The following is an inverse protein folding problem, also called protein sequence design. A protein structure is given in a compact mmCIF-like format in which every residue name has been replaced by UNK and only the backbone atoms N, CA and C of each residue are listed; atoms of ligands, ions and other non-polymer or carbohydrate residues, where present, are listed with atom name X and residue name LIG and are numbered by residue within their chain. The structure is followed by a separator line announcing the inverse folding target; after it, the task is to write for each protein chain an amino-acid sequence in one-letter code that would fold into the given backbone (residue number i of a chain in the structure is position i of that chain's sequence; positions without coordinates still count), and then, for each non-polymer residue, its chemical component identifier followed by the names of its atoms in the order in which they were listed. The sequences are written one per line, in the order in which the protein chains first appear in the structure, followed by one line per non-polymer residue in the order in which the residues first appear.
data_IF_939921416810
#
_entry.id   IF_939921416810
#
_cell.length_a   1.000
_cell.length_b   1.000
_cell.length_c   1.000
_cell.angle_alpha   90.00
_cell.angle_beta   90.00
_cell.angle_gamma   90.00
#
_symmetry.space_group_name_H-M   'P 1'
#
loop_
_entity.id
_entity.type
_entity.pdbx_description
1 polymer ?
#
# COMPACT_ATOMS: atom_id res chain seq x y z
N UNK A 1 6.40 17.32 -33.21
CA UNK A 1 5.70 15.90 -32.14
C UNK A 1 6.91 15.09 -31.74
N UNK A 2 7.90 15.92 -31.02
CA UNK A 2 9.13 14.94 -30.39
C UNK A 2 8.57 13.64 -28.92
N UNK A 3 8.79 12.65 -29.56
CA UNK A 3 8.70 11.54 -28.32
C UNK A 3 9.71 11.76 -27.55
N UNK A 4 10.34 12.09 -26.37
CA UNK A 4 11.15 12.71 -25.63
C UNK A 4 11.71 11.16 -24.68
N UNK A 5 12.47 9.97 -25.72
CA UNK A 5 12.60 8.70 -24.83
C UNK A 5 12.95 8.72 -23.50
N UNK A 6 12.84 8.60 -22.09
CA UNK A 6 13.25 7.96 -21.07
C UNK A 6 14.54 7.33 -21.36
N UNK A 7 15.23 7.17 -20.45
CA UNK A 7 16.54 6.81 -20.59
C UNK A 7 16.04 4.73 -20.27
N UNK A 8 16.70 4.24 -21.30
CA UNK A 8 16.62 2.40 -20.37
C UNK A 8 17.48 2.44 -19.32
N UNK A 9 17.34 2.75 -17.61
CA UNK A 9 17.78 2.28 -16.69
C UNK A 9 17.13 0.86 -16.25
N UNK A 10 18.07 -0.05 -16.95
CA UNK A 10 17.64 -1.57 -16.68
C UNK A 10 18.10 -1.37 -14.66
N UNK A 11 16.44 -2.16 -14.06
CA UNK A 11 16.48 -2.17 -12.99
C UNK A 11 16.70 -3.61 -12.73
N UNK A 12 17.08 -4.40 -11.86
CA UNK A 12 17.55 -5.84 -12.38
C UNK A 12 16.06 -6.64 -11.81
N UNK A 13 15.46 -7.52 -12.50
CA UNK A 13 15.02 -8.68 -12.63
C UNK A 13 14.14 -8.55 -10.93
N UNK A 14 13.08 -8.23 -10.74
CA UNK A 14 12.37 -8.68 -9.58
C UNK A 14 12.03 -10.24 -9.28
N UNK A 15 13.09 -10.48 -8.52
CA UNK A 15 12.43 -12.79 -8.05
C UNK A 15 11.02 -12.73 -7.59
N UNK A 16 10.63 -13.38 -8.23
CA UNK A 16 8.80 -13.49 -7.26
C UNK A 16 8.73 -13.46 -5.80
N UNK A 17 9.80 -13.54 -5.18
CA UNK A 17 10.07 -13.83 -3.49
C UNK A 17 9.19 -12.45 -2.93
N UNK A 18 8.03 -12.80 -2.32
CA UNK A 18 7.87 -11.46 -1.35
C UNK A 18 8.63 -11.09 0.04
N UNK A 19 9.50 -11.76 0.27
CA UNK A 19 10.57 -11.78 1.54
C UNK A 19 11.71 -11.07 1.11
N UNK A 20 12.24 -10.95 -0.15
CA UNK A 20 13.32 -10.16 -1.00
C UNK A 20 12.66 -8.34 -1.31
N UNK A 21 11.20 -8.42 -1.92
CA UNK A 21 10.77 -6.93 -1.43
C UNK A 21 11.17 -6.02 -0.70
N UNK A 22 10.89 -6.86 0.70
CA UNK A 22 10.79 -6.27 2.43
C UNK A 22 12.26 -5.10 2.51
N UNK A 23 13.47 -6.22 2.22
CA UNK A 23 14.87 -5.86 2.68
C UNK A 23 14.41 -4.66 1.79
N UNK A 24 14.22 -4.44 0.26
CA UNK A 24 14.26 -3.40 -0.47
C UNK A 24 13.97 -1.99 -0.77
N UNK A 25 12.90 -1.85 0.36
CA UNK A 25 11.93 -1.00 0.96
C UNK A 25 12.66 -0.25 1.95
N UNK A 26 13.43 -0.87 3.26
CA UNK A 26 13.60 -0.16 3.97
C UNK A 26 15.38 0.92 3.02
N UNK A 27 15.74 -0.41 2.39
CA UNK A 27 16.88 0.25 1.55
C UNK A 27 16.94 1.58 0.38
N UNK A 28 15.88 1.45 0.05
CA UNK A 28 15.26 2.85 -0.88
C UNK A 28 14.28 3.59 0.27
N UNK A 29 14.21 3.59 1.51
CA UNK A 29 13.58 4.53 1.98
C UNK A 29 14.82 5.66 2.89
N UNK A 30 16.43 4.44 2.75
CA UNK A 30 17.92 5.35 3.26
C UNK A 30 18.43 6.12 2.57
N UNK A 31 17.96 5.65 0.45
CA UNK A 31 18.53 6.16 -0.39
C UNK A 31 17.37 7.59 -0.66
N UNK A 32 16.14 7.65 -0.19
CA UNK A 32 15.51 9.01 -0.46
C UNK A 32 16.53 10.27 0.58
N UNK A 33 15.66 11.51 -0.31
CA UNK A 33 16.59 12.69 -0.68
C UNK A 33 16.00 13.08 0.73
N UNK A 34 17.08 14.13 1.22
CA UNK A 34 16.29 15.25 2.23
C UNK A 34 15.80 15.95 1.17
N UNK A 35 14.31 16.60 2.06
CA UNK A 35 13.26 17.22 1.66
C UNK A 35 13.29 18.55 2.39
N UNK A 36 12.97 19.56 1.36
CA UNK A 36 12.92 20.89 1.85
C UNK A 36 11.32 21.62 1.36
N UNK A 37 11.24 22.47 2.08
CA UNK A 37 10.20 23.50 1.97
C UNK A 37 9.48 23.46 0.38
N UNK A 38 11.26 24.12 0.14
CA UNK A 38 10.73 24.28 -1.42
C UNK A 38 10.77 23.54 -2.30
N UNK A 39 11.77 22.33 -2.08
CA UNK A 39 11.30 20.80 -2.70
C UNK A 39 10.66 19.48 -2.19
N UNK A 40 9.28 19.41 -1.59
CA UNK A 40 8.60 18.81 -0.57
C UNK A 40 9.03 17.19 -1.08
N UNK A 41 9.54 16.18 -0.08
CA UNK A 41 8.53 15.03 -0.13
C UNK A 41 7.25 14.62 -0.99
N UNK A 42 7.18 14.16 -1.80
CA UNK A 42 5.65 13.79 -2.19
C UNK A 42 5.12 12.18 -2.08
N UNK A 43 4.25 12.41 -1.21
CA UNK A 43 3.98 11.01 -0.74
C UNK A 43 2.35 11.05 -1.00
N UNK A 44 2.00 9.82 -1.53
CA UNK A 44 0.63 9.44 -2.27
C UNK A 44 0.52 8.60 -0.72
N UNK A 45 -0.81 9.21 0.02
CA UNK A 45 -1.64 8.37 1.06
C UNK A 45 -2.98 7.81 0.69
N UNK A 46 -3.29 7.00 1.67
CA UNK A 46 -4.55 6.39 1.28
C UNK A 46 -5.43 7.44 1.94
N UNK A 47 -6.54 8.53 1.49
CA UNK A 47 -7.19 9.15 2.07
C UNK A 47 -7.30 9.37 3.45
N UNK A 48 -8.29 7.81 3.54
CA UNK A 48 -8.64 7.93 5.22
C UNK A 48 -7.57 7.57 6.12
N UNK A 49 -6.78 7.38 5.79
CA UNK A 49 -5.75 7.70 6.87
C UNK A 49 -5.21 8.76 7.36
N UNK A 50 -5.63 10.35 6.54
CA UNK A 50 -5.40 11.67 6.78
C UNK A 50 -6.40 12.42 7.34
N UNK A 51 -7.60 11.40 8.07
CA UNK A 51 -8.90 12.16 8.57
C UNK A 51 -10.03 12.65 7.46
N UNK A 52 -9.46 12.03 5.92
CA UNK A 52 -10.65 12.26 4.97
C UNK A 52 -11.84 11.46 5.51
N UNK A 53 -13.40 11.49 5.56
CA UNK A 53 -14.12 10.52 5.83
C UNK A 53 -15.07 10.06 4.43
N UNK A 54 -13.49 9.20 3.77
CA UNK A 54 -14.01 8.30 2.90
C UNK A 54 -14.05 6.92 3.22
N UNK A 55 -14.15 6.18 4.28
CA UNK A 55 -14.29 5.00 4.32
C UNK A 55 -15.86 4.77 4.06
N UNK A 56 -15.64 3.22 3.84
CA UNK A 56 -17.30 2.66 3.65
C UNK A 56 -18.18 3.22 4.15
N UNK A 57 -18.28 3.71 5.00
CA UNK A 57 -19.56 3.73 6.14
C UNK A 57 -19.31 5.44 6.02
N UNK A 58 -18.56 6.29 5.61
CA UNK A 58 -18.82 7.56 5.62
C UNK A 58 -17.73 7.91 6.80
N UNK A 59 -16.64 6.98 7.27
CA UNK A 59 -16.10 7.76 8.73
C UNK A 59 -14.49 7.81 8.06
N UNK A 60 -13.28 8.22 8.61
CA UNK A 60 -12.32 8.46 8.70
C UNK A 60 -11.79 7.26 9.29
N UNK A 61 -10.97 6.54 8.54
CA UNK A 61 -10.16 4.83 8.89
C UNK A 61 -9.20 5.24 9.97
N UNK A 62 -9.58 4.79 11.40
CA UNK A 62 -8.89 4.96 12.33
C UNK A 62 -8.04 6.06 12.53
N UNK A 63 -7.56 5.80 13.73
CA UNK A 63 -6.10 7.21 13.90
C UNK A 63 -5.09 6.46 13.64
N UNK A 64 -3.94 6.83 12.96
CA UNK A 64 -2.69 6.68 12.49
C UNK A 64 -1.97 7.44 12.61
N UNK A 65 -1.72 7.91 14.11
CA UNK A 65 -0.75 9.21 14.19
C UNK A 65 0.44 9.04 13.54
N UNK A 66 1.25 8.13 13.44
CA UNK A 66 2.43 7.94 12.28
C UNK A 66 2.38 8.60 10.59
N UNK A 67 0.85 8.50 10.73
CA UNK A 67 0.63 8.56 9.27
C UNK A 67 0.17 10.40 9.35
N UNK A 68 -0.60 10.78 10.50
CA UNK A 68 -1.40 11.74 10.56
C UNK A 68 -0.17 13.19 10.99
N UNK A 69 1.15 12.72 11.48
CA UNK A 69 2.23 13.36 12.02
C UNK A 69 2.75 14.27 10.82
N UNK A 70 2.58 13.31 9.17
CA UNK A 70 3.11 13.83 7.81
C UNK A 70 2.72 14.98 7.55
N UNK A 71 1.38 15.51 8.14
CA UNK A 71 0.40 16.54 7.77
C UNK A 71 1.28 18.24 8.00
N UNK A 72 1.98 17.79 9.20
CA UNK A 72 2.96 18.85 10.12
C UNK A 72 4.30 19.08 9.62
N UNK A 73 4.54 18.63 8.66
CA UNK A 73 5.86 19.11 8.40
C UNK A 73 5.62 19.64 6.66
N UNK A 74 6.44 20.81 6.72
CA UNK A 74 6.36 21.89 5.35
C UNK A 74 7.19 21.14 3.95
N UNK A 75 7.73 20.53 4.40
CA UNK A 75 8.86 19.67 3.70
C UNK A 75 8.38 18.51 3.02
N UNK A 76 7.07 18.50 3.44
CA UNK A 76 5.95 16.84 2.54
C UNK A 76 5.07 17.29 2.49
N UNK A 77 4.86 17.06 0.75
CA UNK A 77 3.58 16.83 0.29
C UNK A 77 2.54 15.67 -0.06
N UNK A 78 2.08 15.91 0.83
CA UNK A 78 0.67 14.60 0.72
C UNK A 78 -0.11 14.48 -0.49
N UNK A 79 -0.24 13.67 -1.41
CA UNK A 79 -1.05 13.32 -2.68
C UNK A 79 -2.17 12.07 -1.70
N UNK A 80 -3.39 12.87 -1.74
CA UNK A 80 -4.65 11.86 -0.86
C UNK A 80 -5.20 11.32 -2.03
N UNK A 81 -5.63 10.31 -1.79
CA UNK A 81 -6.38 9.58 -2.49
C UNK A 81 -7.14 8.46 -2.12
N UNK A 82 -8.41 8.24 -2.49
CA UNK A 82 -9.27 7.11 -1.83
C UNK A 82 -9.78 6.41 -3.42
N UNK A 83 -9.45 5.02 -3.90
CA UNK A 83 -9.97 4.40 -5.22
C UNK A 83 -11.23 3.83 -4.47
N UNK A 84 -11.57 3.51 -3.97
CA UNK A 84 -12.66 3.19 -3.49
C UNK A 84 -13.95 3.94 -3.47
N UNK A 85 -13.55 5.15 -3.04
CA UNK A 85 -14.61 6.15 -2.75
C UNK A 85 -14.70 7.03 -4.29
N UNK A 86 -13.64 7.05 -4.75
CA UNK A 86 -13.10 7.64 -6.39
C UNK A 86 -14.14 6.50 -7.37
N UNK A 87 -14.37 5.29 -7.28
CA UNK A 87 -14.70 3.98 -7.78
C UNK A 87 -16.25 4.29 -7.83
N UNK A 88 -16.82 3.95 -6.57
CA UNK A 88 -18.21 3.64 -5.84
C UNK A 88 -18.79 4.78 -5.08
N UNK A 89 -17.89 5.57 -4.67
CA UNK A 89 -18.77 6.93 -3.34
C UNK A 89 -19.07 6.59 -1.90
N UNK A 90 -19.23 7.30 -1.34
CA UNK A 90 -19.35 7.11 0.20
C UNK A 90 -20.71 7.19 0.78
N UNK A 91 -21.35 6.67 1.11
CA UNK A 91 -20.85 5.68 1.92
C UNK A 91 -21.42 4.31 0.82
N UNK A 92 -20.56 3.03 1.16
CA UNK A 92 -20.64 1.48 -0.04
C UNK A 92 -20.24 0.53 0.77
N UNK A 93 -20.67 -0.71 -0.13
CA UNK A 93 -20.16 -2.27 0.37
C UNK A 93 -18.68 -2.06 0.78
N UNK A 94 -18.46 -3.05 1.65
CA UNK A 94 -17.07 -3.56 1.50
C UNK A 94 -17.04 -4.45 0.48
N UNK A 95 -15.74 -4.48 -0.04
CA UNK A 95 -14.80 -5.42 -1.07
C UNK A 95 -13.88 -6.27 -0.52
N UNK A 96 -13.54 -7.21 -1.13
CA UNK A 96 -12.51 -8.33 -1.40
C UNK A 96 -12.37 -8.91 -2.61
N UNK A 97 -10.90 -9.23 -2.71
CA UNK A 97 -10.11 -10.08 -3.85
C UNK A 97 -10.68 -11.42 -3.18
N UNK A 98 -11.35 -11.93 -4.49
CA UNK A 98 -11.73 -13.79 -4.65
C UNK A 98 -10.45 -14.17 -5.21
N UNK A 99 -10.28 -15.07 -5.52
CA UNK A 99 -9.16 -16.13 -6.66
C UNK A 99 -7.96 -15.56 -6.64
N UNK A 100 -7.06 -14.81 -6.04
CA UNK A 100 -5.62 -14.27 -6.04
C UNK A 100 -5.60 -12.85 -5.70
N UNK A 101 -4.62 -12.11 -5.76
CA UNK A 101 -4.34 -10.48 -5.39
C UNK A 101 -4.22 -9.87 -6.21
N UNK A 102 -4.13 -8.54 -5.99
CA UNK A 102 -4.48 -7.05 -6.62
C UNK A 102 -3.25 -7.55 -8.53
N UNK A 103 -2.62 -8.27 -7.97
CA UNK A 103 -1.86 -8.60 -9.39
C UNK A 103 -2.88 -10.02 -10.45
N UNK A 104 -3.31 -10.73 -9.71
CA UNK A 104 -4.19 -11.44 -10.27
C UNK A 104 -5.59 -10.60 -10.73
N UNK A 105 -6.25 -9.62 -10.16
CA UNK A 105 -7.04 -8.89 -10.76
C UNK A 105 -7.12 -7.95 -11.46
N UNK A 106 -5.54 -7.57 -12.25
CA UNK A 106 -5.10 -6.68 -12.87
C UNK A 106 -4.69 -7.39 -13.96
N UNK A 107 -4.10 -8.65 -14.11
CA UNK A 107 -3.99 -9.75 -15.06
C UNK A 107 -5.54 -10.62 -15.50
N UNK A 108 -6.76 -9.84 -15.12
CA UNK A 108 -7.70 -10.85 -14.86
C UNK A 108 -8.10 -12.40 -14.60
N UNK A 109 -7.27 -12.48 -13.71
CA UNK A 109 -7.57 -14.07 -13.21
C UNK A 109 -7.96 -13.93 -11.76
N UNK A 110 -8.29 -12.84 -11.07
CA UNK A 110 -9.38 -12.65 -9.41
C UNK A 110 -10.30 -11.61 -9.65
N UNK A 111 -11.20 -11.69 -8.60
CA UNK A 111 -12.13 -10.48 -9.06
C UNK A 111 -12.27 -10.00 -7.59
N UNK A 112 -12.76 -8.54 -7.84
CA UNK A 112 -13.16 -7.70 -6.55
C UNK A 112 -14.86 -7.68 -6.60
N UNK A 113 -15.13 -8.88 -5.51
CA UNK A 113 -16.60 -8.74 -5.10
C UNK A 113 -16.79 -7.81 -3.60
N UNK A 114 -18.02 -7.58 -3.67
CA UNK A 114 -18.67 -6.88 -2.59
C UNK A 114 -19.04 -7.94 -1.86
N UNK A 115 -19.58 -7.56 -0.60
CA UNK A 115 -20.30 -8.50 0.54
C UNK A 115 -21.62 -8.95 -0.04
N UNK A 116 -22.56 -8.10 -1.06
CA UNK A 116 -23.72 -8.56 -1.41
C UNK A 116 -23.06 -9.82 -2.26
N UNK A 117 -22.11 -9.93 -3.00
CA UNK A 117 -21.53 -10.62 -4.25
C UNK A 117 -21.88 -9.79 -5.80
N UNK A 118 -21.75 -8.49 -5.47
CA UNK A 118 -21.74 -7.79 -6.83
C UNK A 118 -20.41 -7.57 -7.20
N UNK A 119 -20.09 -7.35 -8.53
CA UNK A 119 -18.61 -7.56 -9.47
C UNK A 119 -18.17 -6.48 -9.32
N UNK A 120 -17.22 -5.54 -8.44
CA UNK A 120 -16.57 -4.23 -8.30
C UNK A 120 -15.20 -4.56 -9.29
N UNK A 121 -14.80 -5.28 -10.01
CA UNK A 121 -13.52 -5.39 -10.52
C UNK A 121 -13.51 -4.71 -11.62
N UNK A 122 -14.49 -4.64 -12.97
CA UNK A 122 -14.08 -3.09 -13.50
C UNK A 122 -13.81 -1.58 -12.90
N UNK A 123 -15.01 -1.18 -11.72
CA UNK A 123 -14.18 0.02 -11.08
C UNK A 123 -13.23 0.35 -10.16
N UNK A 124 -12.62 -0.97 -9.69
CA UNK A 124 -11.74 -1.08 -8.47
C UNK A 124 -10.55 -0.93 -9.68
N UNK A 125 -10.24 -1.81 -10.76
CA UNK A 125 -9.37 -1.56 -12.15
C UNK A 125 -9.15 -0.46 -12.65
N UNK A 126 -9.99 0.84 -12.72
CA UNK A 126 -10.22 2.20 -12.99
C UNK A 126 -9.84 3.37 -12.18
N UNK A 127 -9.86 2.49 -11.31
CA UNK A 127 -9.45 3.41 -9.83
C UNK A 127 -8.07 3.29 -9.55
N UNK A 128 -7.25 1.92 -10.18
CA UNK A 128 -6.16 1.75 -10.15
C UNK A 128 -4.99 2.36 -10.47
N UNK A 129 -6.20 2.65 -12.00
CA UNK A 129 -5.24 3.54 -13.04
C UNK A 129 -5.54 4.89 -12.80
N UNK A 130 -6.43 5.26 -12.34
CA UNK A 130 -6.49 6.46 -12.05
C UNK A 130 -5.53 7.04 -10.81
N UNK A 131 -5.26 5.95 -10.01
CA UNK A 131 -4.00 6.50 -8.90
C UNK A 131 -2.76 6.33 -9.71
N UNK A 132 -2.33 5.65 -10.09
CA UNK A 132 -1.15 5.46 -11.20
C UNK A 132 -0.84 6.72 -11.85
N UNK A 133 -2.08 7.49 -12.70
CA UNK A 133 -2.16 8.87 -13.27
C UNK A 133 -1.85 9.17 -12.27
N UNK A 134 -2.30 9.72 -11.31
CA UNK A 134 -2.43 10.59 -10.06
C UNK A 134 -1.10 10.62 -9.65
N UNK A 135 -0.13 9.48 -9.52
CA UNK A 135 1.09 9.02 -8.62
C UNK A 135 2.03 9.35 -9.78
N UNK A 136 1.95 9.34 -11.09
CA UNK A 136 3.24 9.96 -12.00
C UNK A 136 2.80 10.85 -12.08
N UNK A 137 1.50 11.97 -12.51
CA UNK A 137 1.44 13.57 -12.87
C UNK A 137 2.74 14.14 -11.18
N UNK A 138 2.22 13.82 -10.08
CA UNK A 138 2.66 14.33 -9.01
C UNK A 138 4.10 14.09 -8.68
N UNK A 139 4.68 13.18 -9.42
CA UNK A 139 6.09 12.46 -9.43
C UNK A 139 5.94 11.65 -8.09
N UNK A 140 5.08 11.15 -7.76
CA UNK A 140 5.50 10.67 -6.15
C UNK A 140 6.81 10.33 -6.01
N UNK A 141 7.15 10.20 -5.06
CA UNK A 141 8.35 9.22 -4.32
C UNK A 141 8.47 7.96 -4.00
N UNK A 142 7.36 8.25 -3.14
CA UNK A 142 6.70 6.93 -2.04
C UNK A 142 5.03 7.00 -1.64
N UNK A 143 4.77 5.69 -1.45
CA UNK A 143 3.50 5.34 -1.81
C UNK A 143 2.83 4.73 -0.01
N UNK A 144 2.38 5.10 0.90
CA UNK A 144 2.41 4.87 2.70
C UNK A 144 0.59 4.79 2.38
N UNK A 145 0.22 3.73 1.93
CA UNK A 145 -1.32 3.00 1.88
C UNK A 145 -1.84 2.09 3.24
N UNK A 146 -3.10 1.95 3.24
CA UNK A 146 -3.92 1.39 4.09
C UNK A 146 -4.03 -0.24 3.45
N UNK A 147 -3.12 -0.61 4.69
CA UNK A 147 -3.12 -2.31 4.58
C UNK A 147 -4.43 -3.31 5.40
N UNK A 148 -4.46 -4.54 4.59
CA UNK A 148 -5.39 -5.08 4.69
C UNK A 148 -6.88 -4.69 4.06
N UNK A 149 -6.64 -4.05 2.83
CA UNK A 149 -7.45 -3.39 1.93
C UNK A 149 -7.25 -4.41 0.79
N UNK A 150 -8.61 -4.29 0.01
CA UNK A 150 -8.70 -4.85 -1.36
C UNK A 150 -8.32 -3.88 -2.61
N UNK A 151 -7.93 -2.82 -2.07
CA UNK A 151 -7.66 -1.83 -2.54
C UNK A 151 -6.08 -1.23 -2.57
N UNK A 152 -6.00 -1.29 -1.82
CA UNK A 152 -4.39 -0.54 -0.86
C UNK A 152 -3.60 -1.74 -0.52
N UNK A 153 -3.82 -2.41 0.00
CA UNK A 153 -3.17 -3.46 0.51
C UNK A 153 -1.73 -3.61 0.47
N UNK A 154 -0.97 -3.50 0.80
CA UNK A 154 0.88 -3.51 0.41
C UNK A 154 1.29 -4.48 0.89
N UNK A 155 1.00 -5.51 1.79
CA UNK A 155 1.25 -6.76 2.41
C UNK A 155 0.51 -7.65 2.50
N UNK A 156 -1.24 -7.46 2.72
CA UNK A 156 -1.83 -8.02 3.40
C UNK A 156 -3.26 -8.38 2.90
N UNK A 157 -3.87 -9.26 2.15
CA UNK A 157 -5.22 -8.85 2.15
C UNK A 157 -5.89 -9.65 2.60
N UNK A 158 -7.38 -9.54 2.83
CA UNK A 158 -8.43 -11.15 2.81
C UNK A 158 -8.65 -11.66 1.66
N UNK A 159 -7.88 -12.97 1.99
CA UNK A 159 -8.19 -14.15 0.98
C UNK A 159 -9.99 -14.20 0.96
N UNK A 160 -10.62 -13.86 -0.15
CA UNK A 160 -12.18 -13.85 0.02
C UNK A 160 -12.93 -12.89 0.72
N UNK A 161 -14.04 -13.58 1.33
CA UNK A 161 -14.90 -12.79 2.11
C UNK A 161 -14.88 -12.70 3.20
N UNK A 162 -14.53 -10.92 3.83
CA UNK A 162 -13.70 -10.82 5.09
C UNK A 162 -15.02 -11.26 6.17
N UNK A 163 -16.38 -11.33 5.29
CA UNK A 163 -17.28 -11.80 6.20
C UNK A 163 -17.94 -13.42 6.73
N UNK A 164 -17.28 -13.89 5.76
CA UNK A 164 -17.13 -15.63 6.46
C UNK A 164 -16.80 -15.75 7.51
N UNK A 165 -17.81 -16.82 7.97
CA UNK A 165 -17.56 -17.47 9.78
C UNK A 165 -16.26 -17.81 9.74
N UNK A 166 -15.48 -18.30 9.21
CA UNK A 166 -13.80 -17.85 9.25
C UNK A 166 -13.12 -17.19 8.43
N UNK A 167 -12.48 -16.14 8.88
CA UNK A 167 -11.50 -15.22 7.85
C UNK A 167 -10.23 -15.30 7.86
N UNK A 168 -9.67 -15.55 6.42
CA UNK A 168 -8.75 -15.86 6.12
C UNK A 168 -7.73 -14.66 5.60
N UNK A 169 -6.31 -14.89 5.58
CA UNK A 169 -5.73 -13.54 5.27
C UNK A 169 -4.61 -14.47 4.25
N UNK A 170 -4.28 -13.07 3.57
CA UNK A 170 -3.03 -14.06 2.00
C UNK A 170 -2.11 -12.61 2.41
N UNK A 171 -1.36 -13.27 2.13
CA UNK A 171 0.16 -12.60 1.53
C UNK A 171 0.16 -12.06 0.33
N UNK A 172 -0.35 -10.62 0.04
CA UNK A 172 -1.03 -10.10 -1.30
C UNK A 172 -0.98 -8.35 -1.57
N UNK A 173 -0.83 -8.03 -2.38
CA UNK A 173 -0.85 -6.66 -2.85
C UNK A 173 -2.70 -6.39 -2.70
N UNK A 174 -3.09 -5.35 -2.56
CA UNK A 174 -4.55 -4.84 -3.27
C UNK A 174 -4.27 -4.12 -4.37
N UNK A 175 -5.68 -4.04 -5.58
CA UNK A 175 -5.28 -3.74 -6.69
C UNK A 175 -4.47 -2.64 -6.94
N UNK A 176 -4.46 -1.21 -6.24
CA UNK A 176 -3.76 -0.10 -6.53
C UNK A 176 -2.90 0.06 -5.93
N UNK A 177 -2.59 -1.14 -5.02
CA UNK A 177 -0.91 -1.28 -4.31
C UNK A 177 -0.14 -2.00 -5.39
N UNK A 178 -0.57 -2.96 -5.82
CA UNK A 178 -0.66 -3.70 -7.26
C UNK A 178 0.06 -2.81 -8.49
N UNK A 179 -0.85 -2.27 -8.77
CA UNK A 179 -0.46 -1.54 -9.69
C UNK A 179 0.31 -0.47 -9.51
N UNK A 180 0.38 0.48 -8.60
CA UNK A 180 1.52 1.11 -8.31
C UNK A 180 3.13 0.27 -8.21
N UNK A 181 3.02 -0.70 -7.55
CA UNK A 181 4.17 -1.47 -7.72
C UNK A 181 4.41 -2.55 -8.79
N UNK A 182 3.78 -2.28 -9.70
CA UNK A 182 3.88 -3.10 -10.93
C UNK A 182 4.84 -1.73 -12.11
N UNK A 183 4.59 -0.60 -11.21
CA UNK A 183 4.93 0.91 -12.42
C UNK A 183 6.15 1.19 -11.85
N UNK A 184 6.62 0.46 -10.88
CA UNK A 184 8.19 0.65 -9.97
C UNK A 184 8.10 1.94 -8.79
N UNK A 185 6.69 2.12 -8.62
CA UNK A 185 6.27 3.19 -7.51
C UNK A 185 6.94 2.00 -6.28
N UNK A 186 7.45 2.83 -5.24
CA UNK A 186 7.53 2.25 -3.25
C UNK A 186 6.21 2.35 -2.95
N UNK A 187 5.83 1.46 -2.42
CA UNK A 187 4.43 0.98 -1.41
C UNK A 187 4.76 0.52 -0.09
N UNK A 188 4.67 1.07 1.24
CA UNK A 188 4.97 0.96 2.30
C UNK A 188 3.72 0.91 3.16
N UNK A 189 2.89 0.06 4.16
CA UNK A 189 2.24 -0.15 4.68
C UNK A 189 1.97 0.96 5.58
N UNK A 190 1.12 1.66 6.90
CA UNK A 190 1.09 2.45 7.54
C UNK A 190 1.32 1.62 8.73
N UNK A 191 1.67 0.74 9.09
CA UNK A 191 1.40 -0.57 9.75
C UNK A 191 3.18 -0.98 9.80
N UNK A 192 4.00 -0.25 8.54
CA UNK A 192 5.64 -0.74 9.05
C UNK A 192 6.10 0.62 9.55
N UNK A 193 6.00 0.60 10.87
CA UNK A 193 6.93 1.59 12.04
C UNK A 193 8.08 1.45 11.93
N UNK A 194 8.92 0.81 11.53
CA UNK A 194 10.27 0.92 11.43
C UNK A 194 10.95 1.58 10.01
N UNK A 195 9.76 1.11 9.41
CA UNK A 195 10.34 2.21 7.95
C UNK A 195 9.61 3.31 7.71
N UNK A 196 8.25 3.43 8.37
CA UNK A 196 7.68 5.25 9.16
C UNK A 196 8.85 6.01 10.09
N UNK A 197 9.88 5.33 10.52
CA UNK A 197 10.79 5.95 11.55
C UNK A 197 11.95 5.73 10.59
N UNK A 198 12.23 5.33 9.65
CA UNK A 198 13.41 6.16 8.64
C UNK A 198 12.66 7.12 7.73
N UNK A 199 11.69 6.62 7.33
CA UNK A 199 11.01 8.11 6.52
C UNK A 199 11.41 9.20 7.08
N UNK A 200 10.69 9.26 8.92
CA UNK A 200 11.15 10.44 9.50
C UNK A 200 12.68 11.28 9.96
N UNK A 201 13.34 10.38 9.92
CA UNK A 201 15.20 10.55 10.25
C UNK A 201 14.84 11.35 8.65
N UNK A 202 14.42 11.31 7.26
CA UNK A 202 14.64 12.24 6.09
C UNK A 202 13.98 13.39 6.06
N UNK A 203 13.12 13.45 7.40
CA UNK A 203 11.66 14.95 7.11
C UNK A 203 12.25 15.22 8.04
N UNK A 204 12.50 14.97 9.09
CA UNK A 204 13.40 15.84 10.34
C UNK A 204 14.50 15.23 11.16
N UNK A 205 15.09 15.97 11.10
CA UNK A 205 16.94 15.65 11.26
C UNK A 205 16.68 15.59 13.07
N UNK A 206 15.53 16.27 13.31
CA UNK A 206 15.88 16.01 15.00
C UNK A 206 14.77 14.94 15.71
N UNK A 207 14.26 14.12 14.74
CA UNK A 207 13.54 13.55 14.86
C UNK A 207 14.71 12.08 15.86
N UNK A 208 13.93 11.66 17.24
CA UNK A 208 14.26 10.50 17.95
C UNK A 208 13.49 9.27 17.49
N UNK A 209 14.20 8.45 16.93
CA UNK A 209 13.82 7.33 16.33
C UNK A 209 13.90 6.33 17.66
N UNK A 210 12.35 5.78 17.11
CA UNK A 210 11.88 4.39 17.81
C UNK A 210 12.55 3.21 17.88
N UNK A 211 13.25 3.13 18.30
CA UNK A 211 14.35 1.56 18.30
C UNK A 211 13.55 0.83 18.40
N UNK A 212 12.40 0.17 18.84
CA UNK A 212 11.46 -1.09 19.38
C UNK A 212 10.83 -0.78 18.18
N UNK A 213 10.70 -0.02 17.28
CA UNK A 213 9.31 0.07 16.05
C UNK A 213 9.74 -1.32 15.32
N UNK A 214 9.14 -1.74 14.55
CA UNK A 214 8.94 -2.81 13.65
C UNK A 214 7.90 -2.77 12.57
N UNK A 215 7.98 -3.44 11.89
CA UNK A 215 7.45 -3.33 10.40
C UNK A 215 6.07 -4.66 10.42
N UNK A 216 5.21 -4.66 9.69
CA UNK A 216 4.07 -5.53 10.38
C UNK A 216 4.00 -7.22 10.00
N UNK A 217 5.35 -7.41 8.39
CA UNK A 217 5.99 -8.62 8.76
C UNK A 217 6.66 -9.35 10.24
N UNK A 218 7.09 -7.93 10.51
CA UNK A 218 7.84 -8.71 12.04
C UNK A 218 7.11 -8.72 13.10
N UNK A 219 5.92 -8.11 13.45
CA UNK A 219 4.94 -8.58 14.62
C UNK A 219 4.50 -10.05 14.29
N UNK A 220 4.13 -10.78 15.79
CA UNK A 220 3.83 -11.58 16.32
C UNK A 220 2.83 -12.01 15.11
N UNK A 221 1.55 -11.38 15.41
CA UNK A 221 0.66 -11.42 14.40
C UNK A 221 0.90 -12.40 12.82
N UNK A 222 1.83 -11.45 12.28
CA UNK A 222 2.42 -12.03 11.01
C UNK A 222 2.86 -13.19 11.13
N UNK A 223 4.27 -13.44 11.72
CA UNK A 223 5.05 -14.65 12.13
C UNK A 223 4.07 -15.83 12.27
N UNK A 224 2.96 -15.64 13.54
CA UNK A 224 2.20 -16.85 13.63
C UNK A 224 1.18 -17.43 12.57
N UNK A 225 0.76 -16.17 11.79
CA UNK A 225 -0.30 -16.52 10.82
C UNK A 225 0.60 -16.92 9.50
N UNK A 226 1.64 -16.19 9.04
CA UNK A 226 2.38 -16.88 7.76
C UNK A 226 3.42 -17.43 8.15
N UNK A 227 4.02 -17.73 9.15
CA UNK A 227 5.36 -18.29 9.04
C UNK A 227 5.38 -19.98 9.71
N UNK A 228 3.37 -20.19 9.74
CA UNK A 228 3.30 -21.66 10.62
C UNK A 228 3.70 -22.47 9.14
N UNK A 229 3.52 -21.85 8.13
CA UNK A 229 3.34 -22.99 6.84
C UNK A 229 4.76 -23.71 6.00
N UNK A 230 5.62 -23.16 6.89
CA UNK A 230 7.16 -23.55 5.91
C UNK A 230 7.62 -24.62 6.96
N UNK A 231 7.02 -25.07 8.18
CA UNK A 231 7.15 -26.60 8.98
C UNK A 231 6.93 -27.56 8.64
N UNK A 232 6.28 -28.08 7.83
CA UNK A 232 5.39 -29.27 7.36
C UNK A 232 5.46 -29.74 5.61
N UNK A 233 7.20 -29.62 5.51
CA UNK A 233 7.14 -30.97 4.70
C UNK A 233 8.12 -31.14 4.60
N UNK A 234 8.86 -32.12 5.73
CA UNK A 234 10.08 -32.53 6.36
C UNK A 234 9.51 -33.94 6.71
N UNK A 235 9.45 -35.18 6.34
CA UNK A 235 9.72 -36.18 7.45
C UNK A 235 8.03 -36.61 7.23
N UNK A 236 7.35 -37.76 6.69
CA UNK A 236 7.27 -38.72 6.84
C UNK A 236 7.27 -39.78 5.60
#
# INVERSE_FOLDING_TARGET
MIFATLPDHFLPGFGDNPKNARMTDRFYLNQLRIPTPDNPLRILVSACLTGIACGYDGTPYGQYPSVLKLLNYANVRLIRFCPEDYAFGTPREMCDIHGGTGFDVLDGQARVLTESGEDWTGGMVQASLKMLELAQREAVELAVMMDISAACGSQVIYAGNRFAQQKVYQIGAGVCAAQLMRHGFKVISQRDYASLEILYTKIDPEHVVNGEAIDQHETAWYQNYFGAGEKGSGEQ
#
